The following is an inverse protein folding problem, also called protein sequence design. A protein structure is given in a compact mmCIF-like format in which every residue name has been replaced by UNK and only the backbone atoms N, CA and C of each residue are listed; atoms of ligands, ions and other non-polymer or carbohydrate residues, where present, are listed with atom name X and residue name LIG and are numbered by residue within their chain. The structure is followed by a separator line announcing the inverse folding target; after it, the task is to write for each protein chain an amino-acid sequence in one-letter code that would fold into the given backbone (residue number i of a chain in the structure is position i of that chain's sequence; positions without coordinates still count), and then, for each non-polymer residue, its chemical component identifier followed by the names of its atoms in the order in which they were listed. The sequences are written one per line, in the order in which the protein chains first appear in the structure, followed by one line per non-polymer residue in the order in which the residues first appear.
data_IF_897861713554
#
_entry.id   IF_897861713554
#
_cell.length_a   1.000
_cell.length_b   1.000
_cell.length_c   1.000
_cell.angle_alpha   90.00
_cell.angle_beta   90.00
_cell.angle_gamma   90.00
#
_symmetry.space_group_name_H-M   'P 1'
#
loop_
_entity.id
_entity.type
_entity.pdbx_description
1 polymer ?
#
# COMPACT_ATOMS: atom_id res chain seq x y z
N UNK A 1 10.41 -1.35 14.63
CA UNK A 1 9.16 -0.48 14.72
C UNK A 1 8.54 -0.74 12.93
N UNK A 2 7.13 -1.34 12.83
CA UNK A 2 6.94 -1.71 11.60
C UNK A 2 6.35 -0.12 10.81
N UNK A 3 7.76 -0.23 9.25
CA UNK A 3 7.42 1.07 8.55
C UNK A 3 5.98 0.50 8.03
N UNK A 4 5.03 1.88 7.78
CA UNK A 4 4.05 2.11 7.24
C UNK A 4 3.91 3.18 5.92
N UNK A 5 3.46 3.33 5.07
CA UNK A 5 3.01 4.22 3.82
C UNK A 5 1.73 4.21 3.71
N UNK A 6 1.33 5.90 3.61
CA UNK A 6 -0.28 5.96 3.14
C UNK A 6 -0.53 6.70 1.67
N UNK A 7 -0.92 6.59 1.02
CA UNK A 7 -1.52 7.87 0.00
C UNK A 7 -3.20 7.80 -0.55
N UNK A 8 -3.48 8.87 -0.79
CA UNK A 8 -4.57 9.10 -1.14
C UNK A 8 -4.50 9.72 -2.16
N UNK A 9 -5.31 9.24 -3.61
CA UNK A 9 -5.45 9.27 -4.78
C UNK A 9 -7.16 9.33 -5.38
N UNK A 10 -7.82 10.24 -5.04
CA UNK A 10 -9.24 10.75 -6.05
C UNK A 10 -10.29 10.10 -4.80
N UNK A 11 -10.01 9.96 -3.28
CA UNK A 11 -10.65 9.61 -2.24
C UNK A 11 -10.28 8.58 -2.16
N UNK A 12 -10.03 7.94 -2.72
CA UNK A 12 -9.63 6.36 -2.12
C UNK A 12 -8.32 6.28 -1.54
N UNK A 13 -7.96 5.61 -0.40
CA UNK A 13 -7.21 5.24 0.26
C UNK A 13 -6.21 3.85 0.45
N UNK A 14 -4.86 4.20 0.42
CA UNK A 14 -3.89 3.25 0.00
C UNK A 14 -3.24 3.34 1.28
N UNK A 15 -2.99 1.90 1.78
CA UNK A 15 -1.86 1.77 3.12
C UNK A 15 -0.75 0.70 2.43
N UNK A 16 0.24 0.78 2.93
CA UNK A 16 1.53 -0.53 2.97
C UNK A 16 1.86 -0.30 3.89
N UNK A 17 2.00 -1.88 4.56
CA UNK A 17 2.52 -2.39 6.10
C UNK A 17 3.59 -3.08 5.62
N UNK A 18 4.74 -3.17 6.26
CA UNK A 18 5.31 -3.90 6.46
C UNK A 18 4.90 -4.98 7.50
N UNK A 19 5.19 -6.16 7.43
CA UNK A 19 4.58 -7.37 7.81
C UNK A 19 6.14 -8.09 8.63
N UNK A 20 5.85 -8.55 9.64
CA UNK A 20 6.97 -9.29 10.40
C UNK A 20 6.47 -10.35 11.51
N UNK A 21 7.01 -11.48 11.64
CA UNK A 21 8.33 -11.79 11.29
C UNK A 21 8.65 -12.13 9.67
N UNK A 22 8.16 -12.47 8.79
CA UNK A 22 7.82 -12.77 6.90
C UNK A 22 8.06 -11.83 6.30
N UNK A 23 9.13 -12.01 5.82
CA UNK A 23 9.64 -10.37 5.00
C UNK A 23 8.77 -10.26 4.22
N UNK A 24 7.74 -9.60 4.39
CA UNK A 24 6.26 -9.16 3.52
C UNK A 24 5.86 -7.59 3.50
N UNK A 25 5.45 -7.02 2.38
CA UNK A 25 4.31 -6.11 2.75
C UNK A 25 3.01 -5.72 1.73
N UNK A 26 2.30 -5.40 2.82
CA UNK A 26 1.11 -5.26 2.50
C UNK A 26 0.45 -4.59 1.72
N UNK A 27 -0.22 -4.21 0.40
CA UNK A 27 -1.02 -3.31 0.07
C UNK A 27 -2.38 -3.31 0.56
N UNK A 28 -3.12 -2.71 0.84
CA UNK A 28 -4.25 -2.52 1.74
C UNK A 28 -4.86 -1.43 0.84
N UNK A 29 -6.64 -1.19 -0.15
CA UNK A 29 -7.04 -0.71 -0.72
C UNK A 29 -8.48 -0.51 -0.46
N UNK A 30 -8.78 0.62 -0.42
CA UNK A 30 -9.74 1.17 0.86
C UNK A 30 -10.61 2.19 -0.24
N UNK A 31 -11.80 1.78 -0.38
CA UNK A 31 -13.12 2.40 -0.53
C UNK A 31 -13.78 2.66 0.03
N UNK A 32 -14.20 4.36 0.12
CA UNK A 32 -15.41 4.78 1.47
C UNK A 32 -14.90 3.64 2.71
N UNK A 33 -13.89 3.99 3.43
CA UNK A 33 -13.04 3.45 3.97
C UNK A 33 -13.49 1.97 4.70
N UNK A 34 -13.65 1.32 3.27
CA UNK A 34 -13.93 -0.10 3.06
C UNK A 34 -12.77 -0.84 2.90
N UNK A 35 -11.68 -1.81 3.34
CA UNK A 35 -11.29 -2.19 2.57
C UNK A 35 -11.37 -3.55 1.79
N UNK A 36 -11.63 -3.18 0.15
CA UNK A 36 -12.17 -3.85 -0.89
C UNK A 36 -11.02 -4.78 -1.39
N UNK A 37 -9.32 -4.90 -1.00
CA UNK A 37 -8.40 -5.56 -1.57
C UNK A 37 -7.69 -5.65 -0.78
N UNK A 38 -6.71 -6.71 -0.78
CA UNK A 38 -5.52 -6.73 -0.13
C UNK A 38 -3.93 -7.36 -0.95
N UNK A 39 -3.33 -6.87 -0.88
CA UNK A 39 -1.76 -7.95 -1.80
C UNK A 39 -0.44 -7.87 -1.15
N UNK A 40 -0.09 -9.11 -0.50
CA UNK A 40 0.96 -9.09 0.01
C UNK A 40 1.97 -9.27 -1.25
N UNK A 41 3.15 -8.75 -0.68
CA UNK A 41 4.62 -8.36 -1.62
C UNK A 41 5.95 -8.59 -0.86
N UNK A 42 6.95 -8.71 -1.64
CA UNK A 42 8.19 -10.05 -1.03
C UNK A 42 8.95 -8.55 -0.14
N UNK A 43 8.62 -7.08 -1.37
CA UNK A 43 9.03 -5.89 -0.52
C UNK A 43 8.57 -4.34 -0.92
N UNK A 44 8.38 -3.50 -0.33
CA UNK A 44 8.05 -2.23 -0.68
C UNK A 44 8.29 -1.50 -1.88
N UNK A 45 9.17 -1.86 -2.40
CA UNK A 45 9.33 -1.24 -3.84
C UNK A 45 8.25 -2.22 -4.95
N UNK A 46 7.83 -3.52 -4.74
CA UNK A 46 7.40 -4.68 -5.54
C UNK A 46 5.43 -3.43 -5.47
N UNK A 47 5.52 -3.44 -3.41
CA UNK A 47 4.07 -2.87 -3.02
C UNK A 47 3.40 -1.95 -4.01
N UNK A 48 4.66 -0.88 -4.27
CA UNK A 48 4.48 0.34 -5.02
C UNK A 48 4.19 0.13 -6.61
N UNK A 49 4.84 -0.50 -6.99
CA UNK A 49 4.80 -0.92 -8.43
C UNK A 49 3.36 -1.37 -8.66
N UNK A 50 3.23 -2.12 -7.77
CA UNK A 50 1.51 -2.95 -7.82
C UNK A 50 0.22 -2.02 -7.73
N UNK A 51 0.76 -1.39 -6.59
CA UNK A 51 -0.59 0.15 -6.70
C UNK A 51 -0.57 0.91 -7.92
N UNK A 52 0.43 1.31 -7.95
CA UNK A 52 1.27 1.84 -9.20
C UNK A 52 -0.12 1.13 -10.56
N UNK A 53 0.02 -0.04 -10.92
CA UNK A 53 -0.21 -0.93 -11.90
C UNK A 53 -1.93 -0.93 -11.97
N UNK A 54 -2.15 -1.07 -10.68
CA UNK A 54 -3.71 -1.49 -10.32
C UNK A 54 -4.94 -0.39 -10.21
N UNK A 55 -4.12 0.37 -9.46
CA UNK A 55 -4.65 1.81 -8.90
C UNK A 55 -4.04 2.98 -9.45
N UNK A 56 -3.56 3.03 -10.46
CA UNK A 56 -3.15 4.15 -10.44
C UNK A 56 -2.28 4.81 -9.15
N UNK A 57 -1.46 4.67 -8.50
CA UNK A 57 -0.68 5.24 -7.87
C UNK A 57 0.38 5.80 -7.48
N UNK A 58 0.52 7.39 -7.54
CA UNK A 58 2.07 7.30 -8.31
C UNK A 58 2.97 6.81 -7.10
N UNK A 59 4.33 6.20 -7.16
CA UNK A 59 4.97 5.89 -6.57
C UNK A 59 5.80 7.17 -5.29
N UNK A 60 5.73 8.75 -5.79
CA UNK A 60 6.01 9.89 -5.55
C UNK A 60 4.71 10.02 -4.15
N UNK A 61 3.68 9.53 -4.21
CA UNK A 61 2.28 9.87 -3.21
C UNK A 61 2.34 9.89 -2.15
N UNK A 62 3.11 8.46 -1.60
CA UNK A 62 3.25 7.98 -0.17
C UNK A 62 4.00 8.61 0.63
N UNK A 63 3.25 8.64 1.64
CA UNK A 63 3.96 9.17 2.92
C UNK A 63 4.11 8.24 3.93
N UNK A 64 5.26 8.29 4.45
CA UNK A 64 5.71 7.28 5.84
C UNK A 64 4.98 8.00 7.01
N UNK A 65 3.79 6.96 7.75
CA UNK A 65 3.38 7.28 8.96
C UNK A 65 3.78 6.68 10.01
#
# INVERSE_FOLDING_TARGET
MFKKYKAVIGGNKYVIKEDLPEVGWYLFVYENDICIKDYLQETLAIAKEQAQEDCSVPENAWEEI
#
